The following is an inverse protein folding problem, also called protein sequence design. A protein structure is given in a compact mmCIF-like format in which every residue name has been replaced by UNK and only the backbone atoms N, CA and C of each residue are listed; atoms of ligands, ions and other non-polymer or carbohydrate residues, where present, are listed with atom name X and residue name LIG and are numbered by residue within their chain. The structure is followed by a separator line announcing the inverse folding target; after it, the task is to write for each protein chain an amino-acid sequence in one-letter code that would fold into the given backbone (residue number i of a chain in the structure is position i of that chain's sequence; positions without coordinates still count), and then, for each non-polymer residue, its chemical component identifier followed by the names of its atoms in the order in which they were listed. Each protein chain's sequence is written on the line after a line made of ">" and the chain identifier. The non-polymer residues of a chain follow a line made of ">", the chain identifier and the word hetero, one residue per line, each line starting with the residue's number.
data_IF_546851129258
#
_entry.id   IF_546851129258
#
_cell.length_a   1.000
_cell.length_b   1.000
_cell.length_c   1.000
_cell.angle_alpha   90.00
_cell.angle_beta   90.00
_cell.angle_gamma   90.00
#
_symmetry.space_group_name_H-M   'P 1'
#
loop_
_entity.id
_entity.type
_entity.pdbx_description
1 polymer ?
#
# COMPACT_ATOMS: atom_id res chain seq x y z
N UNK A 1 28.85 63.59 -18.18
CA UNK A 1 28.19 62.63 -17.35
C UNK A 1 29.44 61.56 -17.13
N UNK A 2 29.04 61.80 -15.68
CA UNK A 2 30.36 61.31 -14.84
C UNK A 2 30.01 59.69 -14.82
N UNK A 3 31.60 59.23 -15.39
CA UNK A 3 31.51 57.62 -15.49
C UNK A 3 31.74 56.94 -14.56
N UNK A 4 31.74 57.57 -13.24
CA UNK A 4 31.78 56.77 -12.09
C UNK A 4 29.60 56.85 -12.00
N UNK A 5 29.27 57.38 -12.42
CA UNK A 5 27.93 57.38 -11.90
C UNK A 5 27.01 56.04 -12.94
N UNK A 6 27.59 55.96 -14.24
CA UNK A 6 27.45 54.54 -14.97
C UNK A 6 28.07 53.43 -14.44
N UNK A 7 28.94 53.29 -13.84
CA UNK A 7 29.90 52.55 -13.01
C UNK A 7 29.04 51.76 -12.24
N UNK A 8 28.62 53.04 -10.93
CA UNK A 8 27.62 52.51 -9.80
C UNK A 8 26.22 51.95 -9.96
N UNK A 9 26.11 52.56 -11.56
CA UNK A 9 24.64 51.71 -11.60
C UNK A 9 25.00 50.13 -12.25
N UNK A 10 25.84 50.28 -12.67
CA UNK A 10 26.21 48.90 -13.44
C UNK A 10 26.50 47.69 -12.74
N UNK A 11 27.24 48.00 -11.07
CA UNK A 11 27.42 47.38 -10.42
C UNK A 11 26.22 47.24 -8.97
N UNK A 12 25.19 47.84 -9.20
CA UNK A 12 23.74 47.67 -8.28
C UNK A 12 23.13 46.46 -9.50
N UNK A 13 22.70 46.69 -10.61
CA UNK A 13 22.35 45.71 -11.46
C UNK A 13 22.76 44.58 -11.40
N UNK A 14 24.13 44.35 -11.40
CA UNK A 14 25.04 42.92 -11.40
C UNK A 14 24.55 42.61 -9.65
N UNK A 15 25.03 43.12 -8.84
CA UNK A 15 24.12 42.86 -7.40
C UNK A 15 22.99 42.27 -7.47
N UNK A 16 22.25 43.40 -7.64
CA UNK A 16 20.90 42.68 -7.83
C UNK A 16 20.20 41.38 -8.31
N UNK A 17 20.82 41.19 -9.26
CA UNK A 17 20.94 40.15 -10.43
C UNK A 17 21.54 38.86 -9.49
N UNK A 18 22.65 38.70 -9.19
CA UNK A 18 23.26 37.81 -7.98
C UNK A 18 22.38 37.21 -6.79
N UNK A 19 21.85 38.44 -6.18
CA UNK A 19 20.80 38.55 -5.03
C UNK A 19 19.22 37.36 -5.60
N UNK A 20 18.75 38.11 -6.11
CA UNK A 20 17.74 37.03 -7.07
C UNK A 20 17.93 36.04 -7.23
N UNK A 21 19.39 35.91 -8.18
CA UNK A 21 19.72 34.09 -8.49
C UNK A 21 19.62 33.24 -7.66
N UNK A 22 20.65 33.85 -6.22
CA UNK A 22 20.40 32.94 -5.08
C UNK A 22 19.40 33.29 -4.41
N UNK A 23 18.46 33.88 -4.17
CA UNK A 23 16.77 33.18 -3.36
C UNK A 23 16.32 32.45 -4.57
N UNK A 24 16.13 32.79 -5.35
CA UNK A 24 15.31 31.73 -6.52
C UNK A 24 15.88 30.47 -6.51
N UNK A 25 17.60 30.36 -6.45
CA UNK A 25 17.93 29.06 -6.15
C UNK A 25 17.25 27.93 -4.86
N UNK A 26 17.91 29.25 -3.62
CA UNK A 26 17.29 28.53 -2.41
C UNK A 26 15.92 27.92 -2.45
N UNK A 27 15.15 28.72 -2.82
CA UNK A 27 13.72 28.38 -2.84
C UNK A 27 13.39 27.35 -3.91
N UNK A 28 13.64 27.07 -5.15
CA UNK A 28 13.65 26.37 -5.59
C UNK A 28 13.79 24.49 -5.41
N UNK A 29 15.14 24.76 -4.48
CA UNK A 29 15.87 23.50 -3.63
C UNK A 29 15.03 23.09 -2.43
N UNK A 30 14.11 24.20 -1.85
CA UNK A 30 13.06 23.86 -0.83
C UNK A 30 11.75 23.23 -1.42
N UNK A 31 11.69 23.58 -2.74
CA UNK A 31 10.36 22.94 -3.40
C UNK A 31 10.69 21.89 -3.53
N UNK A 32 11.80 21.47 -4.35
CA UNK A 32 11.83 20.17 -5.20
C UNK A 32 11.88 18.85 -3.79
N UNK A 33 12.92 19.71 -2.46
CA UNK A 33 12.92 18.49 -1.23
C UNK A 33 11.24 18.51 -0.56
N UNK A 34 10.36 19.51 -0.74
CA UNK A 34 9.14 19.12 -0.01
C UNK A 34 8.79 18.03 -1.57
N UNK A 35 8.59 18.60 -2.60
CA UNK A 35 7.95 18.02 -3.53
C UNK A 35 8.24 16.29 -3.58
N UNK A 36 9.59 16.01 -3.86
CA UNK A 36 9.82 14.93 -3.32
C UNK A 36 9.79 14.07 -2.05
N UNK A 37 9.48 14.66 -1.27
CA UNK A 37 8.68 14.71 0.32
C UNK A 37 7.37 13.80 0.21
N UNK A 38 6.91 15.22 -0.67
CA UNK A 38 4.72 14.64 -0.77
C UNK A 38 5.34 13.37 -1.76
N UNK A 39 5.67 12.93 -2.68
CA UNK A 39 5.56 12.22 -3.46
C UNK A 39 6.33 10.71 -2.77
N UNK A 40 6.77 10.52 -1.87
CA UNK A 40 7.43 9.56 -1.42
C UNK A 40 6.31 8.93 -0.26
N UNK A 41 5.47 10.83 0.51
CA UNK A 41 4.52 9.93 1.27
C UNK A 41 3.69 9.88 0.62
N UNK A 42 2.91 10.10 -0.45
CA UNK A 42 1.95 9.55 -0.92
C UNK A 42 2.31 8.18 -1.56
N UNK A 43 3.71 7.89 -2.17
CA UNK A 43 3.40 6.69 -2.81
C UNK A 43 3.51 5.33 -1.30
N UNK A 44 4.10 5.96 -0.37
CA UNK A 44 3.86 4.73 0.94
C UNK A 44 2.69 4.79 1.50
N UNK A 45 1.63 6.04 1.29
CA UNK A 45 0.01 5.75 1.73
C UNK A 45 -0.30 5.22 0.63
N UNK A 46 -0.04 4.83 -0.60
CA UNK A 46 -0.56 3.92 -1.67
C UNK A 46 -0.31 2.65 -1.35
N UNK A 47 1.32 2.43 -0.90
CA UNK A 47 1.75 0.83 -0.42
C UNK A 47 1.10 0.61 0.45
N UNK A 48 0.73 1.26 1.79
CA UNK A 48 0.03 0.93 3.15
C UNK A 48 -1.56 0.71 2.56
N UNK A 49 -2.16 1.38 2.07
CA UNK A 49 -3.53 0.74 1.47
C UNK A 49 -3.66 -0.33 0.72
N UNK A 50 -2.88 -0.44 -0.52
CA UNK A 50 -2.57 -1.41 -1.33
C UNK A 50 -2.72 -2.87 -0.13
N UNK A 51 -1.61 -2.37 0.63
CA UNK A 51 -0.88 -4.02 1.84
C UNK A 51 -2.22 -4.00 2.61
N UNK A 52 -3.67 -3.32 3.27
CA UNK A 52 -4.28 -3.36 3.97
C UNK A 52 -5.69 -3.91 3.06
N UNK A 53 -6.19 -3.16 1.90
CA UNK A 53 -6.82 -4.35 1.30
C UNK A 53 -6.41 -5.71 0.77
N UNK A 54 -4.92 -5.88 0.60
CA UNK A 54 -4.50 -7.59 0.47
C UNK A 54 -5.01 -8.69 1.47
N UNK A 55 -4.35 -7.69 2.37
CA UNK A 55 -4.54 -8.68 3.84
C UNK A 55 -5.77 -8.93 4.09
N UNK A 56 -6.99 -8.02 4.30
CA UNK A 56 -8.07 -8.29 3.82
C UNK A 56 -8.90 -9.40 3.22
N UNK A 57 -8.63 -9.69 2.17
CA UNK A 57 -9.23 -10.86 1.15
C UNK A 57 -8.43 -11.64 1.43
N UNK A 58 -6.80 -11.74 1.64
CA UNK A 58 -6.13 -13.26 2.14
C UNK A 58 -6.98 -13.50 3.77
N UNK A 59 -7.68 -12.92 4.36
CA UNK A 59 -8.43 -13.41 5.87
C UNK A 59 -9.67 -13.72 5.94
N UNK A 60 -9.76 -13.82 4.26
CA UNK A 60 -11.52 -13.76 3.99
C UNK A 60 -11.14 -14.90 3.62
N UNK A 61 -10.44 -15.06 2.50
CA UNK A 61 -9.41 -16.35 2.02
C UNK A 61 -9.31 -17.82 3.36
N UNK A 62 -8.82 -17.10 3.74
CA UNK A 62 -8.28 -18.42 5.31
C UNK A 62 -9.41 -18.45 5.79
N UNK A 63 -10.23 -17.58 6.22
CA UNK A 63 -11.54 -18.25 6.85
C UNK A 63 -12.23 -19.03 6.17
N UNK A 64 -12.40 -19.22 5.06
CA UNK A 64 -13.21 -19.96 4.47
C UNK A 64 -12.68 -21.31 4.10
N UNK A 65 -11.17 -21.39 4.14
CA UNK A 65 -10.45 -22.68 3.77
C UNK A 65 -10.27 -23.24 5.18
N UNK A 66 -10.34 -22.54 6.70
CA UNK A 66 -10.20 -23.16 7.68
C UNK A 66 -11.82 -23.82 8.23
N UNK A 67 -13.19 -23.12 7.35
CA UNK A 67 -14.20 -23.42 7.45
C UNK A 67 -14.17 -24.98 6.19
N UNK A 68 -14.00 -24.78 5.04
CA UNK A 68 -13.78 -26.34 4.45
C UNK A 68 -13.07 -27.42 5.15
N UNK A 69 -12.23 -26.94 5.71
CA UNK A 69 -11.62 -28.36 6.69
C UNK A 69 -11.81 -28.54 7.97
N UNK A 70 -12.96 -27.30 9.01
CA UNK A 70 -13.44 -28.18 9.67
C UNK A 70 -14.66 -29.05 9.42
N UNK A 71 -15.28 -28.41 8.68
CA UNK A 71 -16.76 -30.00 7.78
C UNK A 71 -16.26 -30.84 7.44
N UNK A 72 -15.05 -30.61 6.52
CA UNK A 72 -13.97 -31.99 5.85
C UNK A 72 -14.04 -32.83 7.30
N UNK A 73 -13.81 -32.38 8.23
CA UNK A 73 -12.69 -33.04 9.36
C UNK A 73 -14.24 -33.67 10.22
N UNK A 74 -15.01 -33.09 10.38
CA UNK A 74 -16.22 -33.15 10.78
C UNK A 74 -17.21 -34.18 10.16
N UNK A 75 -17.03 -34.22 8.88
CA UNK A 75 -17.76 -35.60 7.98
C UNK A 75 -16.73 -36.74 8.01
N UNK A 76 -15.32 -36.75 7.76
CA UNK A 76 -14.83 -37.73 7.93
C UNK A 76 -14.92 -38.28 9.43
N UNK A 77 -14.93 -37.32 10.65
CA UNK A 77 -15.10 -38.29 11.49
C UNK A 77 -16.44 -38.81 11.87
N UNK A 78 -17.65 -38.21 11.29
CA UNK A 78 -18.75 -38.99 11.07
C UNK A 78 -19.03 -40.70 10.10
N UNK A 79 -18.11 -40.05 9.15
CA UNK A 79 -17.95 -41.34 8.13
C UNK A 79 -17.21 -42.25 9.23
N UNK A 80 -16.12 -42.27 8.99
CA UNK A 80 -15.09 -43.55 10.35
C UNK A 80 -16.48 -43.67 11.24
N UNK A 81 -16.95 -43.28 11.89
CA UNK A 81 -18.21 -43.70 12.96
C UNK A 81 -19.00 -44.57 12.60
N UNK A 82 -19.67 -44.56 11.44
CA UNK A 82 -20.43 -45.00 10.85
C UNK A 82 -20.22 -46.24 9.81
N UNK A 83 -19.00 -46.33 9.91
CA UNK A 83 -17.94 -47.52 9.46
C UNK A 83 -18.12 -48.31 10.36
N UNK A 84 -17.63 -47.85 11.77
CA UNK A 84 -16.88 -48.42 12.70
C UNK A 84 -18.06 -49.11 13.46
N UNK A 85 -19.47 -48.64 13.56
CA UNK A 85 -20.83 -48.72 13.52
C UNK A 85 -21.22 -50.05 12.97
N UNK A 86 -20.88 -50.52 11.63
CA UNK A 86 -21.11 -51.73 10.84
C UNK A 86 -22.60 -51.40 9.97
N UNK A 87 -22.73 -50.07 9.89
CA UNK A 87 -23.85 -49.69 9.78
C UNK A 87 -23.79 -49.78 8.05
N UNK A 88 -24.68 -50.33 7.41
CA UNK A 88 -25.04 -50.36 6.11
C UNK A 88 -25.67 -49.44 5.58
N UNK A 89 -24.69 -49.18 3.99
CA UNK A 89 -25.17 -48.03 2.87
C UNK A 89 -26.23 -47.52 3.14
N UNK A 90 -27.24 -46.33 2.71
CA UNK A 90 -25.96 -45.09 2.33
C UNK A 90 -24.84 -44.81 3.34
N UNK A 91 -23.99 -44.12 3.04
CA UNK A 91 -23.13 -43.38 3.69
C UNK A 91 -23.60 -42.06 4.54
N UNK A 92 -23.41 -41.63 5.42
CA UNK A 92 -23.73 -40.29 6.23
C UNK A 92 -23.68 -39.10 5.02
N UNK A 93 -24.77 -38.51 4.22
CA UNK A 93 -25.30 -37.32 3.60
C UNK A 93 -23.65 -36.05 3.75
N UNK A 94 -23.56 -35.85 2.69
CA UNK A 94 -22.34 -35.19 1.98
C UNK A 94 -22.74 -33.68 2.80
N UNK A 95 -21.90 -33.06 3.38
CA UNK A 95 -21.88 -31.77 3.86
C UNK A 95 -22.06 -30.65 3.54
N UNK A 96 -23.16 -29.77 3.43
CA UNK A 96 -23.56 -29.05 2.87
C UNK A 96 -21.74 -27.33 3.16
N UNK A 97 -21.89 -27.14 2.15
CA UNK A 97 -20.59 -26.12 2.06
C UNK A 97 -19.21 -26.65 1.67
N UNK A 98 -19.24 -27.94 1.37
CA UNK A 98 -18.40 -28.74 0.46
C UNK A 98 -18.42 -28.76 -1.23
N UNK A 99 -19.93 -28.55 -1.77
CA UNK A 99 -20.31 -28.37 -2.65
C UNK A 99 -19.92 -27.02 -3.04
N UNK A 100 -19.10 -26.82 -4.16
CA UNK A 100 -18.72 -25.66 -4.64
C UNK A 100 -19.26 -25.74 -6.03
#
# INVERSE_FOLDING_TARGET
>A
MDPLIGVAGAVLTLIGVVVSAVLTRRSSDRKLKSDAGHQMIDQHQEDIKELRAGRADDRARITALERHVRIQGDYIGQLRRHIADGNPPPPPAWPEGLIT
#
